data_IF_586119679415
#
_entry.id   IF_586119679415
#
_cell.length_a   1.000
_cell.length_b   1.000
_cell.length_c   1.000
_cell.angle_alpha   90.00
_cell.angle_beta   90.00
_cell.angle_gamma   90.00
#
_symmetry.space_group_name_H-M   'P 1'
#
loop_
_entity.id
_entity.type
_entity.pdbx_description
1 polymer ?
#
# COMPACT_ATOMS: atom_id res chain seq x y z
N UNK A 1 -19.52 7.81 15.49
CA UNK A 1 -18.30 8.53 15.20
C UNK A 1 -16.83 8.12 14.66
N UNK A 2 -16.28 8.93 13.95
CA UNK A 2 -15.32 9.00 13.22
C UNK A 2 -13.90 8.65 13.98
N UNK A 3 -13.16 8.43 14.27
CA UNK A 3 -11.59 8.58 14.84
C UNK A 3 -10.59 9.39 13.77
N UNK A 4 -10.29 10.89 14.35
CA UNK A 4 -9.24 11.28 13.74
C UNK A 4 -7.75 10.37 13.09
N UNK A 5 -7.66 9.94 12.50
CA UNK A 5 -6.33 8.96 12.16
C UNK A 5 -5.23 9.52 11.37
N UNK A 6 -4.10 9.69 11.39
CA UNK A 6 -2.70 10.25 10.20
C UNK A 6 -2.49 8.85 9.97
N UNK A 7 -2.01 8.55 9.05
CA UNK A 7 -1.11 7.47 8.48
C UNK A 7 -0.13 8.54 7.78
N UNK A 8 1.77 8.08 8.40
CA UNK A 8 2.54 8.70 7.59
C UNK A 8 3.29 7.49 7.18
N UNK A 9 4.58 7.68 6.09
CA UNK A 9 5.28 7.13 6.24
C UNK A 9 6.52 7.37 6.30
N UNK A 10 7.49 7.04 7.28
CA UNK A 10 8.44 7.31 7.66
C UNK A 10 9.42 6.96 6.57
N UNK A 11 9.16 5.86 6.17
CA UNK A 11 10.52 5.38 5.18
C UNK A 11 10.73 3.99 5.03
N UNK A 12 12.26 3.61 4.38
CA UNK A 12 12.03 2.22 4.03
C UNK A 12 13.75 2.01 4.72
N UNK A 13 14.11 0.35 4.56
CA UNK A 13 15.04 -0.08 5.02
C UNK A 13 15.13 -1.35 4.19
N UNK A 14 16.77 -1.35 3.62
CA UNK A 14 16.72 -2.75 2.51
C UNK A 14 17.14 -3.72 3.35
N UNK A 15 16.62 -4.92 3.03
CA UNK A 15 17.27 -5.93 4.05
C UNK A 15 18.07 -7.03 3.01
N UNK A 16 18.48 -8.43 3.72
CA UNK A 16 18.89 -9.05 2.52
C UNK A 16 17.97 -9.64 1.54
N UNK A 17 16.83 -9.87 2.25
CA UNK A 17 15.57 -10.78 1.03
C UNK A 17 13.90 -9.90 0.71
N UNK A 18 14.30 -8.38 1.88
CA UNK A 18 13.32 -7.98 1.93
C UNK A 18 13.35 -6.03 1.76
N UNK A 19 12.88 -5.66 1.47
CA UNK A 19 12.42 -4.18 1.91
C UNK A 19 11.22 -3.95 2.61
N UNK A 20 11.84 -3.34 3.74
CA UNK A 20 10.67 -3.11 4.97
C UNK A 20 10.22 -1.71 4.94
N UNK A 21 9.07 -1.36 4.90
CA UNK A 21 8.32 0.04 4.94
C UNK A 21 8.16 0.72 6.01
N UNK A 22 8.44 1.31 6.89
CA UNK A 22 7.71 1.85 8.51
C UNK A 22 6.72 2.89 8.02
N UNK A 23 5.75 2.64 8.91
CA UNK A 23 4.47 3.92 9.13
C UNK A 23 4.47 4.40 10.53
N UNK A 24 3.97 5.46 10.79
CA UNK A 24 3.49 5.67 11.92
C UNK A 24 1.52 6.44 12.35
N UNK A 25 1.01 5.97 13.03
CA UNK A 25 -0.43 5.92 12.94
C UNK A 25 -0.86 6.36 14.18
N UNK A 26 -1.15 7.35 13.76
CA UNK A 26 -1.32 8.66 14.86
C UNK A 26 -2.78 8.95 14.83
N UNK A 27 -3.51 8.54 16.20
CA UNK A 27 -4.69 8.41 16.69
C UNK A 27 -5.44 9.85 17.40
N UNK A 28 -6.55 9.87 17.42
CA UNK A 28 -6.55 10.93 18.74
C UNK A 28 -6.23 10.68 19.82
N UNK A 29 -6.13 11.64 21.38
CA UNK A 29 -5.81 11.54 22.37
C UNK A 29 -4.08 11.10 22.43
N UNK A 30 -3.10 11.47 21.23
CA UNK A 30 -1.95 11.57 21.21
C UNK A 30 -1.47 9.90 21.64
N UNK A 31 -2.42 9.19 21.02
CA UNK A 31 -2.25 7.62 21.03
C UNK A 31 -1.33 7.17 19.33
N UNK A 32 -0.42 6.94 19.47
CA UNK A 32 0.41 6.41 18.38
C UNK A 32 1.08 4.92 18.39
N UNK A 33 1.30 4.81 17.16
CA UNK A 33 1.66 3.04 16.75
C UNK A 33 2.53 2.93 15.78
N UNK A 34 3.10 2.40 15.46
CA UNK A 34 4.48 1.93 14.22
C UNK A 34 3.96 0.80 13.94
N UNK A 35 4.14 0.56 12.74
CA UNK A 35 3.61 -0.53 11.93
C UNK A 35 4.81 -0.55 10.62
N UNK A 36 5.09 -1.82 9.99
CA UNK A 36 6.25 -2.35 9.36
C UNK A 36 5.50 -3.21 8.48
N UNK A 37 6.14 -3.17 7.11
CA UNK A 37 5.38 -3.75 6.06
C UNK A 37 6.60 -3.95 4.96
N UNK A 38 6.55 -5.93 4.58
CA UNK A 38 7.97 -5.83 3.77
C UNK A 38 7.64 -6.58 2.17
N UNK A 39 8.15 -6.22 1.28
CA UNK A 39 8.26 -6.65 -0.14
C UNK A 39 9.01 -7.40 -0.48
N UNK A 40 9.10 -8.63 -0.79
CA UNK A 40 10.06 -9.54 -1.15
C UNK A 40 11.19 -9.12 -1.94
N UNK A 41 12.39 -9.22 -2.01
CA UNK A 41 13.04 -8.08 -2.84
C UNK A 41 12.97 -9.32 -4.60
N UNK A 42 12.14 -10.14 -4.26
CA UNK A 42 12.01 -10.72 -5.50
C UNK A 42 11.00 -10.28 -6.88
N UNK A 43 10.12 -9.09 -5.93
CA UNK A 43 9.12 -8.63 -6.41
C UNK A 43 9.39 -7.62 -7.39
N UNK A 44 10.55 -6.80 -6.55
CA UNK A 44 11.26 -5.54 -7.38
C UNK A 44 12.52 -6.13 -8.80
N UNK A 45 12.65 -7.55 -8.69
CA UNK A 45 13.32 -7.90 -9.15
C UNK A 45 12.91 -8.72 -10.59
N UNK A 46 11.75 -9.51 -10.51
CA UNK A 46 10.98 -9.79 -11.59
C UNK A 46 9.80 -8.36 -12.22
N UNK A 47 9.50 -7.29 -11.65
CA UNK A 47 9.61 -6.27 -12.47
C UNK A 47 7.69 -6.10 -12.00
N UNK A 48 7.50 -7.27 -10.77
CA UNK A 48 6.00 -6.80 -10.39
C UNK A 48 5.60 -5.58 -9.71
N UNK A 49 6.51 -4.91 -9.28
CA UNK A 49 6.68 -3.90 -7.93
C UNK A 49 7.42 -2.69 -8.56
N UNK A 50 7.32 -1.63 -8.96
CA UNK A 50 8.10 -0.12 -8.98
C UNK A 50 8.55 0.01 -7.37
N UNK A 51 9.98 0.42 -7.41
CA UNK A 51 10.22 1.21 -5.94
C UNK A 51 9.51 2.35 -5.57
N UNK A 52 9.26 3.13 -6.92
CA UNK A 52 8.19 4.48 -6.46
C UNK A 52 7.18 3.92 -6.09
N UNK A 53 6.39 2.91 -6.43
CA UNK A 53 5.45 2.26 -6.38
C UNK A 53 5.19 1.68 -4.76
N UNK A 54 6.09 1.40 -4.16
CA UNK A 54 6.47 -0.04 -2.72
C UNK A 54 5.79 0.60 -1.90
N UNK A 55 5.91 2.16 -1.69
CA UNK A 55 5.33 3.00 -0.50
C UNK A 55 3.53 2.85 -0.51
N UNK A 56 3.65 2.85 -1.78
CA UNK A 56 1.81 3.36 -1.81
C UNK A 56 1.26 1.89 -1.55
N UNK A 57 1.70 0.64 -2.52
CA UNK A 57 1.19 -0.17 -1.65
C UNK A 57 1.32 -1.05 -0.70
N UNK A 58 2.37 -0.38 0.18
CA UNK A 58 2.10 -0.88 1.49
C UNK A 58 1.40 0.29 2.35
N UNK A 59 1.33 1.31 2.03
CA UNK A 59 -0.10 2.35 2.96
C UNK A 59 -1.44 1.39 2.17
N UNK A 60 -1.54 1.02 1.19
CA UNK A 60 -3.14 0.67 0.76
C UNK A 60 -3.45 -0.85 1.89
N UNK A 61 -2.24 -1.41 1.78
CA UNK A 61 -2.41 -3.29 2.57
C UNK A 61 -2.75 -2.24 4.10
N UNK A 62 -1.99 -1.34 4.60
CA UNK A 62 -2.01 -0.72 6.02
C UNK A 62 -3.68 -0.28 6.25
N UNK A 63 -3.72 0.28 5.34
CA UNK A 63 -5.04 1.00 5.35
C UNK A 63 -6.47 0.09 5.82
N UNK A 64 -5.82 -0.86 4.78
CA UNK A 64 -6.86 -2.25 4.62
C UNK A 64 -7.43 -2.76 6.02
N UNK A 65 -6.03 -3.06 6.86
CA UNK A 65 -6.18 -3.72 7.96
C UNK A 65 -6.38 -2.75 8.90
N UNK A 66 -6.00 -1.47 9.23
CA UNK A 66 -6.65 -0.47 10.01
C UNK A 66 -8.51 -0.31 9.83
N UNK A 67 -8.67 -0.28 8.79
CA UNK A 67 -10.44 -0.41 8.46
C UNK A 67 -10.44 -1.61 9.38
N UNK A 68 -10.15 -2.95 8.92
CA UNK A 68 -10.80 -4.44 9.03
C UNK A 68 -10.78 -4.31 10.78
N UNK A 69 -9.86 -4.14 11.48
CA UNK A 69 -10.02 -3.83 12.83
C UNK A 69 -10.10 -2.60 13.66
N UNK A 70 -10.85 -1.63 13.01
CA UNK A 70 -11.09 -0.68 14.12
C UNK A 70 -9.78 0.19 14.18
N UNK A 71 -9.33 0.76 13.41
CA UNK A 71 -7.68 1.18 13.30
C UNK A 71 -7.03 0.71 14.88
N UNK A 72 -7.26 -0.53 15.24
CA UNK A 72 -6.64 -1.52 16.01
C UNK A 72 -6.19 -2.53 15.79
N UNK A 73 -5.49 -3.15 14.52
CA UNK A 73 -5.11 -4.35 13.80
C UNK A 73 -4.07 -5.23 15.53
N UNK A 74 -4.36 -6.08 15.29
CA UNK A 74 -3.38 -6.95 16.24
C UNK A 74 -2.03 -7.28 15.98
N UNK A 75 -1.41 -7.04 15.15
CA UNK A 75 -0.10 -7.31 14.50
C UNK A 75 0.35 -5.97 13.81
N UNK A 76 1.57 -5.76 14.50
CA UNK A 76 2.58 -4.39 13.96
C UNK A 76 3.23 -4.80 12.76
N UNK A 77 3.13 -5.73 12.25
CA UNK A 77 4.27 -6.04 11.02
C UNK A 77 3.11 -6.84 10.03
N UNK A 78 2.87 -6.44 8.81
CA UNK A 78 2.25 -7.48 7.70
C UNK A 78 3.06 -7.51 6.55
N UNK A 79 3.49 -8.75 5.54
CA UNK A 79 4.11 -9.01 4.72
C UNK A 79 3.13 -8.77 3.22
N UNK A 80 3.33 -8.02 2.46
CA UNK A 80 2.68 -7.87 1.28
C UNK A 80 2.71 -9.02 0.40
N UNK A 81 1.49 -9.35 -0.13
CA UNK A 81 1.65 -10.59 -0.49
C UNK A 81 1.27 -10.53 -1.86
N UNK A 82 0.76 -11.76 -3.18
CA UNK A 82 1.23 -12.12 -4.56
C UNK A 82 -0.28 -11.43 -4.38
N UNK A 83 -1.46 -11.19 -3.69
CA UNK A 83 -2.83 -10.12 -3.90
C UNK A 83 -2.98 -8.82 -3.74
N UNK A 84 -1.95 -8.53 -2.77
CA UNK A 84 -1.73 -6.97 -2.44
C UNK A 84 -1.32 -6.73 -3.81
N UNK A 85 -0.01 -6.80 -4.54
CA UNK A 85 0.52 -6.55 -5.45
C UNK A 85 -0.47 -6.50 -6.93
N UNK A 86 -1.26 -7.64 -6.79
CA UNK A 86 -2.01 -7.99 -8.28
C UNK A 86 -3.27 -6.73 -8.41
N UNK A 87 -3.54 -6.62 -6.58
CA UNK A 87 -4.58 -5.35 -6.88
C UNK A 87 -4.04 -4.66 -7.22
N UNK A 88 -2.77 -4.12 -6.98
CA UNK A 88 -2.69 -2.81 -6.84
C UNK A 88 -2.45 -2.30 -8.61
N UNK A 89 -1.74 -3.53 -9.04
CA UNK A 89 -1.63 -3.73 -10.23
C UNK A 89 -3.09 -3.45 -11.16
N UNK A 90 -3.72 -4.25 -10.86
CA UNK A 90 -5.04 -4.20 -11.49
C UNK A 90 -6.04 -2.56 -11.01
N UNK A 91 -5.89 -1.87 -10.35
CA UNK A 91 -6.36 -0.23 -9.99
C UNK A 91 -5.92 0.50 -10.67
N UNK A 92 -4.41 0.12 -10.72
CA UNK A 92 -3.79 1.21 -11.73
C UNK A 92 -3.58 0.68 -13.17
N UNK A 93 -3.80 -0.30 -13.46
CA UNK A 93 -3.24 -0.28 -15.03
C UNK A 93 -3.81 0.35 -15.65
N UNK A 94 -3.19 0.96 -17.08
CA UNK A 94 -3.79 2.26 -18.26
C UNK A 94 -4.72 0.95 -18.67
N UNK A 95 -6.24 1.71 -18.42
CA UNK A 95 -7.28 1.02 -19.28
C UNK A 95 -7.25 0.62 -20.64
N UNK A 96 -6.62 -0.12 -20.80
CA UNK A 96 -5.97 -1.36 -21.71
C UNK A 96 -7.32 -1.80 -22.38
N UNK A 97 -7.15 -1.19 -22.02
CA UNK A 97 -8.03 -1.49 -22.32
C UNK A 97 -8.11 -0.27 -22.61
N UNK A 98 -8.53 0.05 -22.99
CA UNK A 98 -8.74 0.94 -22.87
C UNK A 98 -8.76 1.98 -22.54
N UNK A 99 -9.40 1.66 -22.61
CA UNK A 99 -9.14 2.66 -22.60
C UNK A 99 -9.29 3.26 -22.29
N UNK A 100 -9.89 3.20 -22.63
CA UNK A 100 -9.72 4.26 -21.99
C UNK A 100 -9.81 5.06 -22.49
N UNK A 101 -10.17 5.54 -22.48
CA UNK A 101 -10.66 5.43 -22.17
C UNK A 101 -10.44 6.42 -22.49
N UNK A 102 -10.52 6.26 -22.72
CA UNK A 102 -11.42 6.96 -22.61
C UNK A 102 -11.82 7.47 -23.32
N UNK A 103 -11.72 7.83 -23.42
CA UNK A 103 -11.49 8.74 -23.62
C UNK A 103 -12.08 8.94 -23.95
N UNK A 104 -11.98 9.31 -23.88
CA UNK A 104 -12.40 9.28 -24.09
C UNK A 104 -13.42 9.63 -24.27
N UNK A 105 -13.38 9.63 -25.16
CA UNK A 105 -13.09 9.92 -25.11
C UNK A 105 -13.90 10.18 -25.14
N UNK A 106 -14.27 9.69 -26.20
CA UNK A 106 -14.26 9.69 -26.30
C UNK A 106 -14.11 9.75 -26.17
N UNK A 107 -14.69 8.96 -26.77
CA UNK A 107 -14.65 9.10 -26.87
C UNK A 107 -14.68 8.99 -26.82
N UNK A 108 -14.99 8.64 -27.68
CA UNK A 108 -14.85 8.04 -27.12
C UNK A 108 -14.63 8.52 -27.34
N UNK A 109 -15.26 7.98 -28.31
CA UNK A 109 -15.04 7.47 -27.67
C UNK A 109 -14.76 7.82 -27.86
#
# INVERSE_FOLDING_TARGET
MTENMIVQYVGFEAKALVREYSFIVRRALNETSEFTLTIGNEAFGSRRVRFQDAPEICSRRLHRELAVFDNHPPQSHYRISETDLDDYRNSHAPSARGYSYKPKVSLDL
#
